data_IF_712220210950
#
_entry.id   IF_712220210950
#
_cell.length_a   1.000
_cell.length_b   1.000
_cell.length_c   1.000
_cell.angle_alpha   90.00
_cell.angle_beta   90.00
_cell.angle_gamma   90.00
#
_symmetry.space_group_name_H-M   'P 1'
#
loop_
_entity.id
_entity.type
_entity.pdbx_description
1 polymer ?
#
# COMPACT_ATOMS: atom_id res chain seq x y z
N UNK A 1 -1.97 -11.80 7.04
CA UNK A 1 -0.49 -12.63 6.60
C UNK A 1 -0.53 -13.38 7.67
N UNK A 2 -0.27 -15.03 7.78
CA UNK A 2 -0.52 -15.99 8.90
C UNK A 2 0.76 -15.91 9.31
N UNK A 3 1.20 -15.63 10.86
CA UNK A 3 1.84 -15.58 11.68
C UNK A 3 3.29 -17.34 11.28
N UNK A 4 2.47 -17.87 11.14
CA UNK A 4 3.35 -19.04 10.72
C UNK A 4 4.84 -18.64 9.55
N UNK A 5 4.04 -17.30 8.99
CA UNK A 5 5.31 -17.46 7.86
C UNK A 5 6.26 -16.66 8.26
N UNK A 6 6.14 -15.16 9.44
CA UNK A 6 6.95 -14.61 10.41
C UNK A 6 8.15 -15.56 10.67
N UNK A 7 7.59 -16.66 11.50
CA UNK A 7 8.47 -17.51 12.56
C UNK A 7 9.52 -18.46 11.55
N UNK A 8 9.10 -18.70 10.53
CA UNK A 8 9.94 -19.60 9.27
C UNK A 8 10.98 -19.14 8.62
N UNK A 9 10.64 -17.42 8.49
CA UNK A 9 11.49 -16.61 7.64
C UNK A 9 12.87 -16.21 8.68
N UNK A 10 12.83 -16.14 10.12
CA UNK A 10 13.91 -15.94 11.35
C UNK A 10 15.45 -15.61 10.44
N UNK A 11 15.92 -17.26 10.26
CA UNK A 11 16.83 -17.38 9.64
C UNK A 11 17.50 -16.49 8.43
N UNK A 12 16.63 -15.81 7.94
CA UNK A 12 16.98 -15.19 6.72
C UNK A 12 17.24 -13.50 7.23
N UNK A 13 15.94 -13.12 8.14
CA UNK A 13 16.09 -11.38 9.20
C UNK A 13 17.13 -11.70 9.53
N UNK A 14 18.29 -12.50 10.31
CA UNK A 14 19.85 -12.70 10.91
C UNK A 14 20.77 -11.84 9.42
N UNK A 15 20.29 -12.04 8.35
CA UNK A 15 20.88 -11.52 7.18
C UNK A 15 20.49 -10.31 6.57
N UNK A 16 19.61 -9.84 6.72
CA UNK A 16 19.13 -8.52 6.23
C UNK A 16 19.20 -7.09 7.02
N UNK A 17 19.27 -5.76 6.52
CA UNK A 17 19.36 -4.48 7.30
C UNK A 17 17.76 -4.15 7.57
N UNK A 18 17.26 -4.37 7.07
CA UNK A 18 15.62 -4.29 7.20
C UNK A 18 14.58 -5.67 6.75
N UNK A 19 13.26 -5.40 7.37
CA UNK A 19 12.46 -6.44 6.89
C UNK A 19 11.53 -5.34 6.13
N UNK A 20 11.04 -5.67 4.70
CA UNK A 20 10.20 -5.21 3.75
C UNK A 20 8.55 -6.31 3.80
N UNK A 21 7.80 -5.25 4.26
CA UNK A 21 6.11 -5.23 3.80
C UNK A 21 5.61 -4.89 2.72
N UNK A 22 4.43 -5.40 2.72
CA UNK A 22 3.60 -5.23 1.45
C UNK A 22 2.10 -5.42 1.96
N UNK A 23 1.50 -4.29 1.79
CA UNK A 23 0.01 -4.39 2.87
C UNK A 23 -0.89 -4.02 1.29
N UNK A 24 -1.80 -4.53 1.08
CA UNK A 24 -2.95 -4.07 0.61
C UNK A 24 -4.04 -4.41 1.06
N UNK A 25 -4.84 -3.08 1.85
CA UNK A 25 -6.08 -3.93 2.58
C UNK A 25 -7.46 -4.22 1.55
N UNK A 26 -7.35 -3.74 0.34
CA UNK A 26 -8.40 -3.70 -0.49
C UNK A 26 -8.24 -5.46 -1.38
N UNK A 27 -7.36 -5.81 -1.51
CA UNK A 27 -6.94 -7.30 -1.62
C UNK A 27 -7.59 -8.11 -0.81
N UNK A 28 -7.75 -7.67 1.08
CA UNK A 28 -8.18 -8.72 1.99
C UNK A 28 -9.50 -8.20 2.21
N UNK A 29 -10.60 -7.89 1.31
CA UNK A 29 -11.60 -7.59 1.54
C UNK A 29 -11.86 -6.54 2.32
N UNK A 30 -10.83 -5.29 2.97
CA UNK A 30 -11.11 -4.52 3.96
C UNK A 30 -12.57 -3.20 3.24
N UNK A 31 -12.66 -2.94 3.65
CA UNK A 31 -13.34 -1.34 3.00
C UNK A 31 -12.58 -0.12 3.65
N UNK A 32 -12.81 1.31 2.96
CA UNK A 32 -11.96 2.18 3.49
C UNK A 32 -11.45 2.21 4.47
N UNK A 33 -12.74 2.33 5.63
CA UNK A 33 -12.91 2.54 7.01
C UNK A 33 -11.55 1.77 8.24
N UNK A 34 -11.97 0.36 7.82
CA UNK A 34 -10.69 -0.34 8.13
C UNK A 34 -9.53 -0.44 7.55
N UNK A 35 -8.99 0.28 6.29
CA UNK A 35 -7.90 -0.03 5.86
C UNK A 35 -6.82 0.43 6.43
N UNK A 36 -6.60 1.78 7.20
CA UNK A 36 -5.40 2.32 7.92
C UNK A 36 -5.34 1.01 9.09
N UNK A 37 -5.81 0.80 9.57
CA UNK A 37 -5.94 0.19 10.72
C UNK A 37 -5.15 -1.71 10.40
N UNK A 38 -5.51 -1.90 9.37
CA UNK A 38 -5.09 -2.96 9.33
C UNK A 38 -3.87 -3.35 8.57
N UNK A 39 -3.49 -2.14 7.88
CA UNK A 39 -2.00 -1.87 7.44
C UNK A 39 -1.38 -1.78 8.51
N UNK A 40 -1.97 -0.81 10.12
CA UNK A 40 -1.21 -0.75 10.97
C UNK A 40 -1.00 -2.47 12.13
N UNK A 41 -1.66 -3.29 11.52
CA UNK A 41 -1.77 -4.63 12.72
C UNK A 41 -0.94 -5.09 11.42
N UNK A 42 -0.56 -5.05 10.62
CA UNK A 42 0.47 -6.02 9.57
C UNK A 42 1.70 -5.45 9.80
N UNK A 43 1.90 -4.10 9.83
CA UNK A 43 3.07 -3.55 10.31
C UNK A 43 3.45 -4.14 12.16
N UNK A 44 3.00 -3.55 12.76
CA UNK A 44 3.11 -4.21 14.40
C UNK A 44 3.37 -5.24 14.69
N UNK A 45 2.53 -6.80 13.99
CA UNK A 45 2.72 -7.76 13.83
C UNK A 45 4.08 -7.84 13.24
N UNK A 46 4.64 -7.46 12.55
CA UNK A 46 6.08 -8.26 11.87
C UNK A 46 6.97 -7.09 12.90
N UNK A 47 6.95 -5.91 13.28
CA UNK A 47 7.46 -5.42 14.46
C UNK A 47 7.55 -5.83 15.65
N UNK A 48 6.79 -6.50 16.05
CA UNK A 48 6.48 -7.15 17.34
C UNK A 48 7.38 -8.01 17.98
N UNK A 49 7.52 -8.69 16.39
CA UNK A 49 8.66 -10.63 16.26
C UNK A 49 9.60 -10.09 16.41
N UNK A 50 10.34 -8.69 15.48
CA UNK A 50 11.23 -8.48 15.38
C UNK A 50 12.11 -6.99 15.80
N UNK A 51 11.86 -6.76 17.32
CA UNK A 51 12.13 -5.52 17.65
C UNK A 51 13.20 -4.60 17.01
N UNK A 52 14.22 -5.78 16.99
CA UNK A 52 16.04 -5.19 16.75
C UNK A 52 15.73 -5.37 15.08
N UNK A 53 14.87 -4.71 14.45
CA UNK A 53 15.09 -5.04 12.96
C UNK A 53 14.25 -3.76 12.49
N UNK A 54 14.37 -2.98 11.83
CA UNK A 54 14.12 -1.56 10.96
C UNK A 54 12.65 -2.60 9.87
N UNK A 55 11.68 -2.30 10.26
CA UNK A 55 10.52 -3.00 9.49
C UNK A 55 10.13 -1.63 8.14
N UNK A 56 10.34 -2.12 6.92
CA UNK A 56 9.95 -0.78 6.25
C UNK A 56 8.75 -1.44 5.37
N UNK A 57 7.51 -0.57 4.83
CA UNK A 57 6.07 -1.00 4.01
C UNK A 57 6.97 -0.32 2.55
N UNK A 58 7.50 -1.26 1.92
CA UNK A 58 7.57 -1.56 0.90
C UNK A 58 6.88 -1.03 -0.47
N UNK A 59 6.18 -1.53 -0.06
CA UNK A 59 4.78 -1.19 -0.86
C UNK A 59 3.16 -0.99 -0.50
N UNK A 60 2.98 -0.07 -0.02
CA UNK A 60 1.12 -0.21 0.39
C UNK A 60 -0.14 0.84 -0.91
N UNK A 61 -1.08 0.81 -1.33
CA UNK A 61 -1.58 1.55 -1.89
C UNK A 61 -3.22 0.51 -2.30
N UNK A 62 -3.89 1.97 -2.96
CA UNK A 62 -5.33 1.36 -3.25
C UNK A 62 -5.97 1.63 -4.85
N UNK A 63 -6.34 0.36 -5.06
CA UNK A 63 -6.79 0.67 -6.41
C UNK A 63 -7.88 1.55 -6.46
N UNK A 64 -7.94 2.19 -7.81
CA UNK A 64 -8.88 3.05 -8.20
C UNK A 64 -10.20 2.20 -9.49
N UNK A 65 -9.75 0.80 -9.97
CA UNK A 65 -10.84 0.66 -10.38
C UNK A 65 -10.54 -1.22 -10.08
N UNK A 66 -11.72 -1.74 -10.68
CA UNK A 66 -11.96 -3.31 -10.49
C UNK A 66 -12.88 -3.93 -11.29
N UNK A 67 -12.83 -5.09 -11.77
CA UNK A 67 -13.58 -5.99 -12.40
C UNK A 67 -13.99 -7.25 -11.57
N UNK A 68 -14.14 -6.91 -10.60
CA UNK A 68 -14.86 -7.69 -9.53
C UNK A 68 -14.09 -8.84 -9.11
N UNK A 69 -13.30 -9.27 -9.53
CA UNK A 69 -11.85 -10.09 -9.25
C UNK A 69 -11.36 -9.79 -8.42
N UNK A 70 -11.35 -10.68 -7.42
CA UNK A 70 -10.77 -10.44 -5.89
C UNK A 70 -10.76 -9.44 -5.31
N UNK A 71 -10.89 -7.89 -6.28
CA UNK A 71 -11.89 -6.64 -5.83
C UNK A 71 -12.67 -6.26 -5.52
N UNK A 72 -13.35 -6.33 -4.28
CA UNK A 72 -14.88 -5.41 -5.37
C UNK A 72 -15.48 -4.11 -5.58
N UNK A 73 -16.13 -4.16 -6.64
CA UNK A 73 -15.68 -2.85 -7.30
C UNK A 73 -16.43 -1.79 -6.81
N UNK A 74 -17.21 -1.82 -5.85
CA UNK A 74 -17.85 -0.63 -4.54
C UNK A 74 -16.77 -0.45 -3.76
N UNK A 75 -15.63 -0.79 -3.21
CA UNK A 75 -14.72 -0.47 -2.71
C UNK A 75 -13.48 0.12 -3.46
N UNK A 76 -13.22 0.62 -4.79
CA UNK A 76 -12.54 1.32 -5.26
C UNK A 76 -13.07 2.58 -5.99
N UNK A 77 -12.32 3.66 -5.90
CA UNK A 77 -12.24 4.84 -6.14
C UNK A 77 -11.04 5.63 -6.56
N UNK A 78 -11.14 6.78 -7.10
CA UNK A 78 -10.03 7.96 -6.49
C UNK A 78 -10.49 8.37 -5.51
N UNK A 79 -11.50 8.67 -4.80
CA UNK A 79 -11.37 9.30 -3.68
C UNK A 79 -11.19 8.16 -2.18
N UNK A 80 -11.52 6.80 -2.69
CA UNK A 80 -10.90 5.58 -1.72
C UNK A 80 -9.48 5.38 -1.99
N UNK A 81 -9.04 5.51 -2.85
CA UNK A 81 -7.15 6.40 -3.14
C UNK A 81 -6.79 7.20 -2.01
N UNK A 82 -7.03 7.68 -2.28
CA UNK A 82 -7.37 10.02 -1.87
C UNK A 82 -6.75 9.62 -0.23
N UNK A 83 -8.44 9.21 0.75
CA UNK A 83 -8.16 8.82 1.89
C UNK A 83 -7.50 7.67 2.53
N UNK A 84 -7.35 6.47 1.55
CA UNK A 84 -6.14 5.64 2.02
C UNK A 84 -4.69 6.35 2.42
N UNK A 85 -4.34 6.90 0.82
CA UNK A 85 -3.17 7.50 1.08
C UNK A 85 -2.88 8.51 1.99
N UNK A 86 -3.90 9.26 2.13
CA UNK A 86 -3.54 10.39 3.02
C UNK A 86 -3.45 10.21 4.49
N UNK A 87 -4.06 9.31 5.21
CA UNK A 87 -3.95 8.67 6.27
C UNK A 87 -2.72 7.74 6.40
N UNK A 88 -2.36 6.97 5.50
CA UNK A 88 -1.54 5.84 5.36
C UNK A 88 0.23 6.85 5.99
N UNK A 89 0.05 8.22 4.59
CA UNK A 89 0.93 9.07 4.73
C UNK A 89 1.29 9.67 6.13
N UNK A 90 0.11 10.50 6.83
CA UNK A 90 0.02 11.32 7.68
C UNK A 90 0.59 10.04 9.04
N UNK A 91 0.14 8.73 9.25
CA UNK A 91 0.65 7.83 10.10
C UNK A 91 2.23 7.42 9.80
N UNK A 92 2.50 6.92 8.86
CA UNK A 92 3.99 6.84 8.88
C UNK A 92 5.01 7.72 8.95
N UNK A 93 4.24 9.27 8.57
CA UNK A 93 5.47 10.65 8.98
C UNK A 93 5.28 10.26 10.08
N UNK A 94 4.65 10.46 11.44
CA UNK A 94 4.43 10.79 12.68
C UNK A 94 4.83 9.81 13.47
N UNK A 95 5.02 8.66 13.07
CA UNK A 95 5.70 7.49 13.56
C UNK A 95 6.86 6.78 13.25
N UNK A 96 7.42 8.08 12.33
CA UNK A 96 8.96 8.26 11.36
C UNK A 96 8.75 6.36 11.11
N UNK A 97 8.18 5.81 10.15
CA UNK A 97 7.75 4.59 9.91
C UNK A 97 8.31 5.01 7.98
N UNK A 98 9.35 4.22 7.20
CA UNK A 98 9.53 5.02 6.24
C UNK A 98 8.27 3.89 5.32
N UNK A 99 7.87 4.24 4.10
CA UNK A 99 6.71 3.63 3.59
C UNK A 99 6.88 4.58 1.85
N UNK A 100 6.37 3.38 1.28
CA UNK A 100 6.58 3.01 -0.22
C UNK A 100 5.24 3.50 -0.85
N UNK A 101 4.83 4.27 -1.56
CA UNK A 101 3.21 4.30 -2.09
C UNK A 101 3.21 3.70 -3.29
N UNK A 102 2.49 2.44 -3.52
CA UNK A 102 2.30 1.42 -4.73
C UNK A 102 1.31 2.22 -5.80
N UNK A 103 1.31 2.55 -6.61
CA UNK A 103 2.13 3.29 -7.93
C UNK A 103 2.08 4.28 -8.72
N UNK A 104 3.49 4.93 -8.60
CA UNK A 104 3.54 6.03 -9.23
C UNK A 104 2.45 6.30 -10.88
N UNK A 105 2.50 5.59 -11.48
CA UNK A 105 1.60 5.76 -12.28
C UNK A 105 1.15 4.15 -12.91
N UNK A 106 -0.72 4.42 -13.47
CA UNK A 106 -1.13 3.21 -13.82
C UNK A 106 -0.28 2.99 -15.11
N UNK A 107 -0.68 1.23 -14.72
CA UNK A 107 0.27 0.40 -15.78
C UNK A 107 -0.80 -0.90 -16.86
N UNK A 108 -1.00 -0.29 -17.90
CA UNK A 108 -2.20 -0.89 -18.65
C UNK A 108 -1.54 -2.60 -19.30
N UNK A 109 -0.40 -2.42 -19.39
CA UNK A 109 0.14 -3.81 -19.33
C UNK A 109 0.20 -4.66 -18.48
N UNK A 110 -0.13 -4.70 -17.15
CA UNK A 110 -0.36 -5.67 -16.03
C UNK A 110 -1.55 -5.95 -16.04
N UNK A 111 -1.29 -7.32 -14.93
CA UNK A 111 -2.64 -8.07 -15.02
C UNK A 111 -3.30 -9.17 -16.31
N UNK A 112 -4.63 -8.76 -16.72
CA UNK A 112 -5.18 -9.49 -17.66
C UNK A 112 -5.34 -8.51 -18.57
N UNK A 113 -5.97 -8.91 -19.69
CA UNK A 113 -6.23 -7.81 -21.07
C UNK A 113 -7.84 -7.49 -20.56
N UNK A 114 -8.37 -7.77 -19.55
CA UNK A 114 -9.60 -6.79 -18.62
C UNK A 114 -9.03 -5.27 -18.41
N UNK A 115 -10.08 -3.99 -19.51
CA UNK A 115 -9.42 -2.89 -19.19
C UNK A 115 -9.64 -2.88 -17.52
N UNK A 116 -10.94 -3.15 -17.18
CA UNK A 116 -10.78 -2.96 -15.43
C UNK A 116 -10.37 -3.89 -14.24
N UNK A 117 -9.20 -4.33 -14.80
CA UNK A 117 -7.76 -5.19 -14.28
C UNK A 117 -7.07 -4.43 -13.21
N UNK A 118 -7.98 -4.92 -11.71
CA UNK A 118 -7.26 -3.66 -10.44
C UNK A 118 -5.91 -3.82 -10.74
N UNK A 119 -5.10 -4.16 -11.51
CA UNK A 119 -3.08 -4.40 -11.37
C UNK A 119 -2.99 -3.20 -12.38
N UNK A 120 -4.21 -3.16 -13.27
CA UNK A 120 -3.85 -1.07 -14.03
C UNK A 120 -4.41 -0.15 -13.53
N UNK A 121 -5.17 -0.08 -12.24
CA UNK A 121 -5.25 1.19 -11.74
C UNK A 121 -4.89 1.78 -10.32
N UNK A 122 -3.53 0.90 -10.38
CA UNK A 122 -2.84 1.55 -8.44
C UNK A 122 -2.23 2.78 -8.47
N UNK A 123 -2.04 2.95 -10.10
CA UNK A 123 -1.48 4.50 -10.22
C UNK A 123 -1.67 5.72 -9.17
N UNK A 124 -0.82 6.45 -8.59
CA UNK A 124 -1.60 7.90 -8.07
C UNK A 124 -1.48 9.39 -9.51
N UNK A 125 -0.82 8.70 -10.57
CA UNK A 125 -1.26 9.50 -11.81
C UNK A 125 -1.92 8.05 -13.25
N UNK A 126 -3.11 8.48 -13.84
CA UNK A 126 -3.52 7.64 -14.93
C UNK A 126 -1.60 7.47 -16.08
N UNK A 127 -2.01 6.72 -16.84
CA UNK A 127 -1.20 6.51 -18.18
C UNK A 127 -0.51 7.47 -18.56
N UNK A 128 -1.45 8.65 -18.68
CA UNK A 128 -1.32 9.74 -19.74
C UNK A 128 -0.61 10.50 -18.70
N UNK A 129 -0.11 10.75 -17.60
CA UNK A 129 0.35 11.09 -16.56
C UNK A 129 -0.30 12.15 -16.05
N UNK A 130 -1.49 11.88 -16.58
CA UNK A 130 -2.80 13.38 -15.46
C UNK A 130 -2.82 12.74 -14.23
N UNK A 131 -2.96 13.45 -13.19
CA UNK A 131 -3.10 13.25 -11.86
C UNK A 131 -4.54 13.07 -11.27
N UNK A 132 -4.41 11.68 -10.60
CA UNK A 132 -5.21 11.50 -9.60
C UNK A 132 -5.68 12.08 -8.68
N UNK A 133 -7.25 12.05 -8.17
CA UNK A 133 -7.62 12.82 -7.05
C UNK A 133 -6.67 13.24 -5.71
N UNK A 134 -5.89 12.48 -5.54
CA UNK A 134 -4.94 11.88 -4.75
C UNK A 134 -3.64 13.35 -4.71
N UNK A 135 -3.32 13.37 -5.85
CA UNK A 135 -2.51 14.10 -6.45
C UNK A 135 -2.77 16.04 -6.86
N UNK A 136 -4.03 16.06 -7.07
CA UNK A 136 -4.36 16.95 -7.07
C UNK A 136 -4.89 18.12 -5.89
N UNK A 137 -4.23 17.65 -4.32
CA UNK A 137 -3.81 18.45 -3.22
C UNK A 137 -3.07 18.07 -2.77
N UNK A 138 -1.65 18.92 -2.29
CA UNK A 138 -0.84 18.62 -1.39
C UNK A 138 -0.77 17.46 -0.14
N UNK A 139 -0.36 16.02 -0.44
CA UNK A 139 -0.37 15.37 0.55
C UNK A 139 0.57 16.31 1.50
N UNK A 140 0.26 16.14 2.75
CA UNK A 140 1.06 16.93 3.77
C UNK A 140 2.22 15.97 4.28
N UNK A 141 3.15 16.87 3.79
CA UNK A 141 4.26 16.09 3.73
C UNK A 141 5.15 16.67 4.39
N UNK A 142 5.77 16.05 5.73
CA UNK A 142 6.63 16.28 6.55
C UNK A 142 7.99 16.08 6.03
N UNK A 143 8.07 14.85 5.47
CA UNK A 143 9.69 14.01 4.83
C UNK A 143 8.74 13.36 3.67
N UNK A 144 9.20 14.06 2.42
CA UNK A 144 8.98 13.48 0.94
C UNK A 144 10.33 12.30 0.97
N UNK A 145 10.34 10.76 1.13
CA UNK A 145 10.93 9.77 0.41
C UNK A 145 10.62 9.16 -0.48
N UNK A 146 10.62 9.39 -1.46
CA UNK A 146 10.82 8.40 -3.00
C UNK A 146 9.44 8.03 -3.44
N UNK A 147 8.75 8.59 -4.21
CA UNK A 147 7.96 7.82 -5.31
C UNK A 147 8.87 6.95 -6.46
N UNK A 148 8.85 5.57 -6.09
CA UNK A 148 9.47 4.36 -6.95
C UNK A 148 8.43 4.63 -8.60
#
# INVERSE_FOLDING_TARGET
MKIIFLTKLKPLVDLVDFISIHTYPVWEYKNIHESLEYTKENYFAVAAIYPDKPVVITEAGWATNSNGKGIEPHNVSEENQEIYCKDLVHWTDTDDILCFLFEAFDESWKGSNEPLEPEKHWGLYKTDRTPKLVMKQPIPTVNLVSLI
#
